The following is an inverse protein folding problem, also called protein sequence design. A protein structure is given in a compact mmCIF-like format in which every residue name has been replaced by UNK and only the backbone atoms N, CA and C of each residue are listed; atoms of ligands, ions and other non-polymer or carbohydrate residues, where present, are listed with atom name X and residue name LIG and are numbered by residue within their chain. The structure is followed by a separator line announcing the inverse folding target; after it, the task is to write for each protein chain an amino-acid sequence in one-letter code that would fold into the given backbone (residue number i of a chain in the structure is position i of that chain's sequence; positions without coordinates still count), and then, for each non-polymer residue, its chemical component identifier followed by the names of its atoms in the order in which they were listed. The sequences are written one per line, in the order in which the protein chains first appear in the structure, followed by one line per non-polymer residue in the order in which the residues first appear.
data_IF_439847928053
#
_entry.id   IF_439847928053
#
_cell.length_a   1.000
_cell.length_b   1.000
_cell.length_c   1.000
_cell.angle_alpha   90.00
_cell.angle_beta   90.00
_cell.angle_gamma   90.00
#
_symmetry.space_group_name_H-M   'P 1'
#
loop_
_entity.id
_entity.type
_entity.pdbx_description
1 polymer ?
#
# COMPACT_ATOMS: atom_id res chain seq x y z
N UNK A 1 -60.11 -4.81 -42.96
CA UNK A 1 -58.66 -5.28 -42.42
C UNK A 1 -57.95 -4.73 -41.43
N UNK A 2 -58.22 -4.78 -40.05
CA UNK A 2 -57.46 -6.55 -39.76
C UNK A 2 -55.91 -6.21 -40.05
N UNK A 3 -54.98 -5.74 -39.20
CA UNK A 3 -54.74 -5.95 -37.72
C UNK A 3 -53.67 -5.14 -37.23
N UNK A 4 -53.65 -4.39 -35.82
CA UNK A 4 -53.11 -3.85 -34.82
C UNK A 4 -52.18 -5.28 -33.89
N UNK A 5 -51.10 -4.96 -33.60
CA UNK A 5 -50.09 -5.48 -32.90
C UNK A 5 -48.67 -4.93 -32.14
N UNK A 6 -48.10 -4.84 -31.24
CA UNK A 6 -48.67 -4.34 -29.92
C UNK A 6 -47.23 -4.06 -28.78
N UNK A 7 -47.28 -3.39 -28.09
CA UNK A 7 -46.39 -3.19 -27.20
C UNK A 7 -45.40 -4.32 -26.41
N UNK A 8 -44.06 -4.14 -25.51
CA UNK A 8 -43.72 -4.49 -24.56
C UNK A 8 -42.58 -4.24 -23.96
N UNK A 9 -43.04 -3.02 -22.82
CA UNK A 9 -41.81 -2.76 -22.05
C UNK A 9 -41.30 -4.00 -20.79
N UNK A 10 -40.18 -4.16 -20.73
CA UNK A 10 -39.95 -4.98 -19.85
C UNK A 10 -38.53 -4.50 -19.38
N UNK A 11 -38.90 -4.28 -18.07
CA UNK A 11 -38.33 -3.67 -16.96
C UNK A 11 -37.56 -4.99 -15.84
N UNK A 12 -36.37 -4.78 -15.77
CA UNK A 12 -35.46 -5.73 -14.99
C UNK A 12 -35.94 -5.96 -13.65
N UNK A 13 -36.24 -7.07 -12.29
CA UNK A 13 -36.69 -7.01 -11.38
C UNK A 13 -35.95 -6.75 -9.86
N UNK A 14 -36.64 -5.55 -9.27
CA UNK A 14 -36.43 -5.56 -7.83
C UNK A 14 -36.64 -7.49 -7.05
N UNK A 15 -35.55 -7.58 -6.48
CA UNK A 15 -35.62 -8.64 -5.53
C UNK A 15 -35.17 -8.45 -3.83
N UNK A 16 -36.55 -8.72 -2.95
CA UNK A 16 -36.50 -8.17 -1.94
C UNK A 16 -36.81 -9.59 -1.21
N UNK A 17 -36.45 -9.81 0.08
CA UNK A 17 -36.67 -11.00 1.42
C UNK A 17 -35.57 -12.04 0.64
N UNK A 18 -34.78 -12.84 1.93
CA UNK A 18 -35.60 -13.42 2.73
C UNK A 18 -34.68 -13.56 4.01
N UNK A 19 -35.12 -12.77 5.57
CA UNK A 19 -34.02 -13.27 6.08
C UNK A 19 -34.31 -15.05 6.95
N UNK A 20 -33.12 -14.94 6.95
CA UNK A 20 -32.67 -16.64 7.97
C UNK A 20 -31.76 -16.35 8.91
N UNK A 21 -32.61 -16.32 9.98
CA UNK A 21 -31.39 -16.15 11.20
C UNK A 21 -31.13 -17.67 11.70
N UNK A 22 -29.96 -17.89 11.93
CA UNK A 22 -29.68 -18.94 12.68
C UNK A 22 -27.86 -18.48 13.20
N UNK A 23 -27.82 -19.06 14.87
CA UNK A 23 -27.25 -18.65 16.25
C UNK A 23 -26.62 -20.22 15.84
N UNK A 24 -25.04 -19.87 16.06
CA UNK A 24 -24.31 -20.70 17.31
C UNK A 24 -23.03 -21.11 16.93
N UNK A 25 -22.13 -21.38 17.21
CA UNK A 25 -20.99 -21.81 16.69
C UNK A 25 -19.81 -21.76 17.38
N UNK A 26 -19.45 -21.00 18.61
CA UNK A 26 -18.37 -20.51 18.92
C UNK A 26 -17.14 -21.45 18.71
N UNK A 27 -15.67 -20.68 17.24
CA UNK A 27 -14.70 -21.98 17.97
C UNK A 27 -13.63 -20.80 17.53
N UNK A 28 -12.89 -19.88 18.67
CA UNK A 28 -11.71 -19.80 19.08
C UNK A 28 -10.54 -19.79 18.24
N UNK A 29 -9.57 -19.27 17.61
CA UNK A 29 -8.14 -19.27 17.64
C UNK A 29 -7.68 -17.04 17.56
N UNK A 30 -7.45 -16.88 18.75
CA UNK A 30 -6.38 -15.95 18.41
C UNK A 30 -6.02 -14.91 17.45
N UNK A 31 -6.27 -13.83 18.33
CA UNK A 31 -6.31 -12.10 18.13
C UNK A 31 -5.02 -12.10 18.97
N UNK A 32 -3.76 -10.99 18.57
CA UNK A 32 -2.73 -10.78 19.18
C UNK A 32 -3.52 -9.40 19.83
N UNK A 33 -3.90 -9.42 20.60
CA UNK A 33 -4.11 -7.86 21.72
C UNK A 33 -3.25 -7.56 22.30
N UNK A 34 -2.75 -6.01 22.32
CA UNK A 34 -2.60 -4.80 22.95
C UNK A 34 -3.15 -4.90 24.41
N UNK A 35 -2.10 -5.26 25.60
CA UNK A 35 -2.17 -5.08 26.62
C UNK A 35 -2.52 -3.78 27.25
N UNK A 36 -3.49 -2.92 27.74
CA UNK A 36 -2.83 -2.30 28.84
C UNK A 36 -3.01 -1.96 29.95
N UNK A 37 -2.04 -1.87 30.71
CA UNK A 37 -1.81 -1.84 32.48
C UNK A 37 -2.94 -0.78 33.54
N UNK A 38 -3.69 -1.46 34.15
CA UNK A 38 -4.57 -1.08 35.05
C UNK A 38 -4.14 -0.15 35.69
N UNK A 39 -4.92 1.13 36.98
CA UNK A 39 -4.45 1.62 37.74
C UNK A 39 -4.49 1.42 39.22
N UNK A 40 -2.94 1.78 39.66
CA UNK A 40 -2.88 1.39 41.35
C UNK A 40 -4.07 2.53 42.38
N UNK A 41 -4.38 1.76 43.19
CA UNK A 41 -5.37 2.47 44.62
C UNK A 41 -3.69 1.54 45.78
N UNK A 42 -3.57 2.17 46.48
CA UNK A 42 -3.13 2.51 47.78
C UNK A 42 -3.35 1.44 48.84
N UNK A 43 -2.59 0.64 49.78
CA UNK A 43 -2.57 0.76 50.74
C UNK A 43 -1.49 -0.23 51.25
N UNK A 44 -0.97 -0.05 53.11
CA UNK A 44 -0.17 0.40 53.41
C UNK A 44 1.34 -1.47 54.15
N UNK A 45 2.12 -1.04 54.02
CA UNK A 45 3.34 -1.59 54.86
C UNK A 45 3.56 -2.83 55.78
N UNK A 46 4.50 -3.55 55.71
CA UNK A 46 6.04 -4.12 56.83
C UNK A 46 6.81 -4.46 56.35
N UNK A 47 8.17 -3.98 56.95
CA UNK A 47 9.73 -4.38 57.06
C UNK A 47 9.67 -6.38 57.07
N UNK A 48 11.39 -6.48 56.30
CA UNK A 48 12.29 -5.98 56.59
C UNK A 48 13.80 -7.08 56.01
N UNK A 49 14.39 -6.63 55.20
CA UNK A 49 15.64 -6.91 55.78
C UNK A 49 16.88 -7.14 54.24
N UNK A 50 17.69 -5.86 54.50
CA UNK A 50 18.83 -5.92 53.64
C UNK A 50 19.56 -6.65 53.21
N UNK A 51 20.04 -7.06 52.23
CA UNK A 51 21.17 -7.02 51.23
C UNK A 51 21.60 -6.56 49.86
N UNK A 52 22.84 -5.90 49.50
CA UNK A 52 23.33 -5.07 48.76
C UNK A 52 23.99 -5.80 47.40
N UNK A 53 23.09 -6.22 46.46
CA UNK A 53 23.83 -6.26 45.36
C UNK A 53 23.15 -4.93 43.89
N UNK A 54 24.32 -4.48 43.23
CA UNK A 54 23.90 -3.22 42.11
C UNK A 54 23.29 -3.56 41.31
N UNK A 55 22.29 -2.35 40.45
CA UNK A 55 21.90 -2.42 39.85
C UNK A 55 22.65 -3.05 38.28
N UNK A 56 23.03 -3.59 37.64
CA UNK A 56 22.80 -4.32 35.97
C UNK A 56 22.11 -3.54 35.44
N UNK A 57 22.83 -2.10 35.03
CA UNK A 57 22.35 -1.25 34.42
C UNK A 57 22.01 -1.99 32.99
N UNK A 58 21.34 -2.64 32.36
CA UNK A 58 20.84 -3.55 31.37
C UNK A 58 20.28 -2.46 30.65
N UNK A 59 21.64 -1.68 29.79
CA UNK A 59 21.00 -0.43 28.54
C UNK A 59 20.38 -1.23 27.11
N UNK A 60 19.58 -1.35 27.05
CA UNK A 60 19.28 -1.87 26.24
C UNK A 60 19.38 -0.65 24.81
N UNK A 61 20.68 -1.06 24.24
CA UNK A 61 20.96 0.06 23.31
C UNK A 61 19.72 -0.42 21.82
N UNK A 62 19.37 0.77 21.81
CA UNK A 62 18.27 1.33 20.85
C UNK A 62 19.10 0.93 19.33
N UNK A 63 18.41 0.19 18.91
CA UNK A 63 19.05 0.25 17.67
C UNK A 63 19.00 1.16 16.73
N UNK A 64 19.91 2.29 16.28
CA UNK A 64 19.55 3.21 15.40
C UNK A 64 18.90 3.19 14.52
N UNK A 65 17.75 3.52 14.12
CA UNK A 65 16.77 3.73 12.96
C UNK A 65 17.51 4.25 12.15
N UNK A 66 17.52 3.49 11.10
CA UNK A 66 17.94 4.50 9.35
C UNK A 66 16.75 5.57 9.17
N UNK A 67 17.98 7.04 8.95
CA UNK A 67 17.28 8.31 8.91
C UNK A 67 16.64 8.42 7.90
N UNK A 68 15.98 9.47 7.34
CA UNK A 68 15.55 9.76 5.91
C UNK A 68 16.98 9.18 4.80
N UNK A 69 16.08 8.87 3.46
CA UNK A 69 17.19 9.05 2.62
C UNK A 69 17.56 10.76 1.56
N UNK A 70 18.71 11.27 1.98
CA UNK A 70 18.89 12.07 1.19
C UNK A 70 19.84 11.55 -0.18
N UNK A 71 19.77 10.81 -0.68
CA UNK A 71 20.21 10.25 -2.23
C UNK A 71 21.79 10.70 -2.73
N UNK A 72 22.34 10.33 -1.47
CA UNK A 72 23.60 11.05 -1.13
C UNK A 72 24.84 10.92 -2.70
N UNK A 73 24.40 10.23 -3.41
CA UNK A 73 25.10 9.46 -5.14
C UNK A 73 25.09 10.97 -5.57
N UNK A 74 23.26 11.65 -5.75
CA UNK A 74 22.84 12.12 -6.59
C UNK A 74 23.62 13.93 -6.36
N UNK A 75 23.40 14.13 -5.24
CA UNK A 75 24.21 14.98 -4.45
C UNK A 75 25.67 15.61 -4.71
N UNK A 76 26.37 14.03 -5.23
CA UNK A 76 27.64 13.96 -5.59
C UNK A 76 27.85 14.09 -7.03
N UNK A 77 26.80 13.87 -7.92
CA UNK A 77 27.10 14.35 -9.37
C UNK A 77 27.84 15.71 -9.74
N UNK A 78 28.44 15.40 -10.93
CA UNK A 78 29.36 16.58 -11.08
C UNK A 78 27.90 17.29 -11.98
N UNK A 79 28.24 18.74 -12.43
CA UNK A 79 27.13 19.41 -13.47
C UNK A 79 27.10 18.43 -14.41
N UNK A 80 26.08 18.12 -15.05
CA UNK A 80 25.78 17.67 -16.39
C UNK A 80 25.76 15.94 -16.54
N UNK A 81 26.46 15.31 -15.27
CA UNK A 81 26.27 13.94 -15.11
C UNK A 81 24.89 13.27 -14.84
N UNK A 82 24.82 12.27 -15.75
CA UNK A 82 23.56 11.71 -15.69
C UNK A 82 23.88 10.14 -15.20
N UNK A 83 23.09 9.07 -14.34
CA UNK A 83 22.99 8.25 -14.06
C UNK A 83 22.48 6.86 -15.34
N UNK A 84 22.71 6.26 -15.83
CA UNK A 84 22.24 5.49 -16.82
C UNK A 84 21.47 4.46 -16.37
N UNK A 85 19.65 5.07 -16.44
CA UNK A 85 18.64 3.68 -15.79
C UNK A 85 18.62 2.80 -16.76
N UNK A 86 18.04 1.37 -16.31
CA UNK A 86 17.50 0.39 -17.24
C UNK A 86 15.38 0.14 -17.07
N UNK A 87 14.73 0.68 -17.90
CA UNK A 87 13.65 0.26 -17.75
C UNK A 87 13.28 -1.56 -17.78
N UNK A 88 12.80 -1.96 -16.98
CA UNK A 88 12.50 -3.06 -16.93
C UNK A 88 10.50 -3.24 -15.93
N UNK A 89 9.87 -4.27 -17.10
CA UNK A 89 8.06 -4.37 -16.54
C UNK A 89 7.63 -2.60 -15.94
N UNK A 90 8.28 -1.78 -16.60
CA UNK A 90 7.54 -0.56 -16.31
C UNK A 90 8.19 0.45 -15.39
N UNK A 91 9.56 -0.31 -14.88
CA UNK A 91 10.31 0.59 -13.56
C UNK A 91 11.54 0.23 -13.83
N UNK A 92 12.38 1.46 -13.14
CA UNK A 92 13.49 1.17 -13.00
C UNK A 92 14.27 0.69 -12.33
N UNK A 93 15.35 -0.12 -13.21
CA UNK A 93 16.35 -0.94 -12.97
C UNK A 93 17.33 -1.23 -12.92
N UNK A 94 18.30 -2.00 -12.86
CA UNK A 94 19.89 -2.23 -12.85
C UNK A 94 20.32 -1.64 -11.65
N UNK A 95 21.97 -1.47 -11.56
CA UNK A 95 22.75 -0.90 -10.70
C UNK A 95 22.10 0.00 -10.22
N UNK A 96 21.45 1.39 -11.14
CA UNK A 96 20.95 2.90 -10.42
C UNK A 96 19.31 2.38 -9.60
N UNK A 97 19.10 1.14 -9.66
CA UNK A 97 17.44 0.83 -9.85
C UNK A 97 17.08 1.47 -8.40
N UNK A 98 18.16 1.55 -7.18
CA UNK A 98 17.65 1.82 -5.94
C UNK A 98 17.95 2.91 -5.88
N UNK A 99 18.58 3.86 -6.66
CA UNK A 99 19.13 5.26 -6.66
C UNK A 99 17.81 5.98 -7.07
N UNK A 100 17.58 5.72 -8.13
CA UNK A 100 15.93 5.55 -8.98
C UNK A 100 15.19 5.66 -7.66
N UNK A 101 14.65 4.58 -7.31
CA UNK A 101 13.54 4.39 -6.31
C UNK A 101 13.41 5.49 -4.84
N UNK A 102 14.53 5.53 -4.52
CA UNK A 102 15.01 6.57 -3.74
C UNK A 102 14.87 8.00 -4.01
N UNK A 103 15.23 8.12 -5.15
CA UNK A 103 15.23 9.56 -5.72
C UNK A 103 13.81 9.79 -5.74
N UNK A 104 12.68 8.82 -7.08
CA UNK A 104 11.33 8.93 -7.21
C UNK A 104 10.84 9.43 -5.50
N UNK A 105 11.18 8.85 -4.35
CA UNK A 105 10.41 8.67 -3.30
C UNK A 105 11.10 9.95 -2.64
N UNK A 106 11.73 10.86 -2.71
CA UNK A 106 12.34 12.46 -1.99
C UNK A 106 11.52 13.42 -2.94
N UNK A 107 11.36 13.33 -3.85
CA UNK A 107 10.43 13.91 -4.66
C UNK A 107 8.73 14.04 -4.50
N UNK A 108 8.32 12.52 -4.17
CA UNK A 108 7.27 12.57 -3.65
C UNK A 108 6.77 13.20 -2.16
N UNK A 109 7.68 13.20 -1.19
CA UNK A 109 8.33 13.80 0.08
C UNK A 109 7.93 14.89 0.55
N UNK A 110 8.31 15.60 -1.10
CA UNK A 110 8.58 16.73 -0.75
C UNK A 110 7.20 18.15 -1.27
N UNK A 111 6.72 18.70 -0.18
CA UNK A 111 5.77 19.44 -0.63
C UNK A 111 5.63 20.86 -1.96
N UNK A 112 7.86 21.10 -1.85
CA UNK A 112 7.68 21.95 -3.26
C UNK A 112 7.59 21.38 -4.21
N UNK A 113 7.74 19.83 -4.61
CA UNK A 113 7.74 19.26 -5.92
C UNK A 113 6.54 18.52 -6.13
N UNK A 114 5.70 18.05 -5.01
CA UNK A 114 4.48 17.07 -5.24
C UNK A 114 3.52 17.95 -4.22
N UNK A 115 2.67 18.59 -4.70
CA UNK A 115 1.61 19.02 -4.11
C UNK A 115 0.58 18.04 -3.02
N UNK A 116 0.88 18.71 -1.69
CA UNK A 116 0.13 17.88 -0.68
C UNK A 116 -1.55 18.11 -0.81
N UNK A 117 -2.01 19.53 -1.22
CA UNK A 117 -2.98 19.71 -1.03
C UNK A 117 -4.40 19.48 -2.15
N UNK A 118 -4.10 17.96 -2.51
CA UNK A 118 -4.52 17.34 -3.43
C UNK A 118 -5.88 15.73 -3.19
N UNK A 119 -6.70 15.67 -3.59
CA UNK A 119 -7.40 14.96 -2.39
C UNK A 119 -6.95 13.67 -3.62
N UNK A 120 -7.20 13.63 -4.69
CA UNK A 120 -6.20 12.17 -5.63
C UNK A 120 -5.27 12.71 -6.58
N UNK A 121 -4.29 11.55 -7.28
CA UNK A 121 -2.95 11.80 -8.27
C UNK A 121 -3.42 12.32 -9.07
N UNK A 122 -5.28 12.44 -9.97
CA UNK A 122 -5.33 13.16 -10.82
C UNK A 122 -5.16 14.47 -10.57
N UNK A 123 -5.55 15.03 -9.39
CA UNK A 123 -5.80 16.43 -9.01
C UNK A 123 -4.68 17.37 -9.51
N UNK A 124 -3.51 16.49 -9.60
CA UNK A 124 -1.95 17.14 -9.35
C UNK A 124 -1.54 17.94 -11.26
N UNK A 125 -1.79 19.49 -10.97
CA UNK A 125 -1.56 19.92 -12.54
C UNK A 125 -0.17 19.76 -13.44
N UNK A 126 -0.53 19.28 -14.85
CA UNK A 126 0.25 19.06 -15.66
C UNK A 126 1.49 19.91 -15.32
N UNK A 127 1.75 21.35 -15.08
CA UNK A 127 2.90 22.07 -14.95
C UNK A 127 3.37 21.06 -13.72
N UNK A 128 3.18 20.47 -12.74
CA UNK A 128 3.32 20.14 -11.24
C UNK A 128 3.77 18.74 -11.84
N UNK A 129 3.46 18.13 -12.80
CA UNK A 129 4.05 16.47 -13.33
C UNK A 129 4.83 16.93 -13.52
N UNK A 130 5.14 17.90 -15.22
CA UNK A 130 6.26 17.61 -15.75
C UNK A 130 7.80 18.88 -14.91
N UNK A 131 7.41 19.32 -14.14
CA UNK A 131 8.30 20.13 -13.17
C UNK A 131 8.95 18.49 -12.25
N UNK A 132 8.16 17.75 -11.47
CA UNK A 132 8.67 16.78 -11.35
C UNK A 132 9.56 15.53 -12.21
N UNK A 133 8.77 15.89 -13.53
CA UNK A 133 9.79 14.93 -14.94
C UNK A 133 10.79 15.57 -14.85
N UNK A 134 11.04 16.71 -14.86
CA UNK A 134 12.41 17.49 -15.50
C UNK A 134 13.30 17.21 -14.37
N UNK A 135 12.94 17.37 -12.91
CA UNK A 135 13.71 16.67 -11.84
C UNK A 135 14.22 15.50 -11.99
N UNK A 136 13.41 14.57 -12.72
CA UNK A 136 13.79 12.84 -12.78
C UNK A 136 14.68 13.25 -13.79
N UNK A 137 14.65 13.63 -15.35
CA UNK A 137 15.52 13.80 -16.05
C UNK A 137 17.02 14.72 -15.67
N UNK A 138 17.07 15.72 -14.93
CA UNK A 138 18.19 16.03 -14.26
C UNK A 138 19.08 15.12 -14.06
N UNK A 139 19.03 14.07 -13.28
CA UNK A 139 19.61 13.21 -12.83
C UNK A 139 19.97 11.55 -13.45
N UNK A 140 18.77 11.22 -14.47
CA UNK A 140 18.77 10.00 -14.90
C UNK A 140 18.73 10.03 -16.63
N UNK A 141 19.21 9.20 -17.21
CA UNK A 141 19.23 9.35 -18.03
C UNK A 141 19.26 7.59 -18.82
N UNK A 142 18.07 7.44 -20.04
CA UNK A 142 17.86 6.34 -20.85
C UNK A 142 17.34 6.56 -21.84
N UNK A 143 17.39 6.02 -23.41
CA UNK A 143 16.50 5.84 -25.02
C UNK A 143 15.13 5.94 -24.24
N UNK A 144 15.14 5.81 -23.81
CA UNK A 144 13.32 4.88 -23.99
C UNK A 144 12.71 6.24 -22.58
N UNK A 145 13.43 7.17 -21.75
CA UNK A 145 13.04 7.91 -21.31
C UNK A 145 11.53 8.56 -21.05
N UNK A 146 11.27 9.19 -22.21
CA UNK A 146 10.52 9.52 -22.64
C UNK A 146 8.73 8.56 -23.53
N UNK A 147 9.19 7.87 -23.77
CA UNK A 147 8.23 6.27 -23.85
C UNK A 147 8.03 5.39 -22.12
N UNK A 148 8.91 5.76 -21.29
CA UNK A 148 8.61 5.42 -19.71
C UNK A 148 7.90 6.52 -19.14
N UNK A 149 7.56 7.25 -19.77
CA UNK A 149 7.08 8.57 -18.82
C UNK A 149 5.86 8.42 -18.07
N UNK A 150 4.84 7.73 -18.81
CA UNK A 150 3.81 7.60 -18.23
C UNK A 150 3.75 6.22 -17.31
N UNK A 151 4.59 5.08 -17.15
CA UNK A 151 4.93 4.25 -16.72
C UNK A 151 5.92 4.74 -14.76
N UNK A 152 6.79 5.49 -15.46
CA UNK A 152 7.05 6.25 -14.05
C UNK A 152 6.09 7.39 -13.06
N UNK A 153 5.29 7.49 -13.56
CA UNK A 153 4.18 8.33 -13.16
C UNK A 153 3.16 7.54 -12.58
N UNK A 154 2.69 6.17 -12.91
CA UNK A 154 2.32 5.28 -12.19
C UNK A 154 2.81 4.92 -10.96
N UNK A 155 3.90 4.68 -11.18
CA UNK A 155 4.99 4.42 -10.04
C UNK A 155 4.91 5.57 -8.72
N UNK A 156 5.20 6.97 -9.27
CA UNK A 156 4.79 7.54 -8.27
C UNK A 156 3.79 7.95 -7.80
N UNK A 157 2.81 7.47 -8.35
CA UNK A 157 1.49 7.50 -7.62
C UNK A 157 0.93 6.53 -6.86
N UNK A 158 1.59 5.21 -7.14
CA UNK A 158 1.32 4.03 -5.87
C UNK A 158 2.45 4.63 -5.00
N UNK A 159 3.44 5.20 -5.17
CA UNK A 159 4.63 5.78 -3.82
C UNK A 159 4.00 6.59 -3.29
N UNK A 160 3.11 7.89 -3.93
CA UNK A 160 2.58 8.67 -3.02
C UNK A 160 1.29 8.30 -2.28
N UNK A 161 0.32 7.32 -3.09
CA UNK A 161 -0.99 6.70 -2.63
C UNK A 161 -0.29 6.03 -1.12
N UNK A 162 1.08 5.13 -1.27
CA UNK A 162 1.57 4.03 -0.01
C UNK A 162 2.34 5.09 0.94
N UNK A 163 2.90 6.61 0.71
CA UNK A 163 3.47 7.14 1.92
C UNK A 163 2.13 8.07 2.47
N UNK A 164 0.96 8.58 1.58
CA UNK A 164 -0.53 9.17 2.58
C UNK A 164 -0.58 7.59 3.58
N UNK A 165 -0.77 6.85 3.00
CA UNK A 165 -1.78 5.53 3.71
C UNK A 165 -0.76 5.23 5.16
N UNK A 166 0.70 5.37 4.65
CA UNK A 166 1.63 5.15 6.05
C UNK A 166 1.12 6.08 6.83
N UNK A 167 1.66 7.81 6.16
CA UNK A 167 0.65 8.77 7.07
C UNK A 167 0.04 9.04 8.05
N UNK A 168 -1.40 8.34 7.50
CA UNK A 168 -2.72 8.35 7.81
C UNK A 168 -2.58 7.31 8.99
N UNK A 169 -2.20 6.17 8.75
CA UNK A 169 -2.25 5.04 10.13
C UNK A 169 -1.29 5.57 11.00
N UNK A 170 0.23 6.19 10.84
CA UNK A 170 1.21 7.07 12.08
C UNK A 170 0.53 8.16 12.38
N UNK A 171 -0.26 8.76 11.81
CA UNK A 171 -0.97 10.00 12.23
C UNK A 171 -2.08 10.30 13.00
N UNK A 172 -3.25 9.54 12.48
CA UNK A 172 -4.30 9.76 12.47
C UNK A 172 -5.21 8.61 13.19
N UNK A 173 -4.66 7.50 12.76
CA UNK A 173 -5.52 6.22 13.12
C UNK A 173 -5.31 5.77 14.19
N UNK A 174 -4.16 6.20 14.85
CA UNK A 174 -3.88 6.11 16.59
C UNK A 174 -3.99 6.48 17.30
N UNK A 175 -5.14 7.86 17.07
CA UNK A 175 -5.36 8.97 17.95
C UNK A 175 -7.22 9.11 17.71
N UNK A 176 -7.76 9.23 19.03
CA UNK A 176 -8.99 9.35 19.03
C UNK A 176 -9.85 10.93 19.12
N UNK A 177 -8.89 11.78 18.83
CA UNK A 177 -9.70 13.25 18.89
C UNK A 177 -8.76 14.46 17.68
N UNK A 178 -9.61 14.86 17.38
CA UNK A 178 -9.08 15.79 16.59
C UNK A 178 -7.78 16.71 16.66
N UNK A 179 -7.96 17.18 17.87
CA UNK A 179 -7.16 18.18 18.84
C UNK A 179 -5.53 17.49 18.76
N UNK A 180 -5.07 16.41 19.30
CA UNK A 180 -4.56 15.14 19.32
C UNK A 180 -4.05 15.15 17.69
N UNK A 181 -4.72 15.01 16.58
CA UNK A 181 -4.22 13.82 15.54
C UNK A 181 -3.69 15.60 14.85
N UNK A 182 -4.47 16.62 14.47
CA UNK A 182 -3.94 18.19 14.67
C UNK A 182 -2.14 18.85 14.77
N UNK A 183 -2.02 18.39 16.25
CA UNK A 183 -1.35 18.27 17.17
C UNK A 183 -0.11 17.92 16.73
N UNK A 184 -0.12 16.69 16.22
CA UNK A 184 0.91 15.54 15.40
C UNK A 184 1.55 15.86 13.95
N UNK A 185 1.68 17.25 13.80
CA UNK A 185 2.13 17.71 12.63
C UNK A 185 3.39 17.03 11.94
N UNK A 186 3.45 15.95 10.83
CA UNK A 186 4.62 15.46 9.91
C UNK A 186 5.33 16.61 10.00
N UNK A 187 7.42 16.42 10.44
CA UNK A 187 8.58 17.40 10.09
C UNK A 187 8.35 17.38 9.11
N UNK A 188 7.73 17.04 7.78
CA UNK A 188 8.18 17.77 6.47
C UNK A 188 6.82 18.48 5.90
N UNK A 189 5.71 18.59 6.72
CA UNK A 189 4.62 19.34 6.67
C UNK A 189 4.78 20.59 7.56
N UNK A 190 4.00 22.02 7.08
CA UNK A 190 3.56 22.84 7.60
C UNK A 190 2.36 22.29 8.17
N UNK A 191 1.53 23.50 9.47
CA UNK A 191 0.32 23.30 9.92
C UNK A 191 -0.32 23.48 9.55
N UNK A 192 -1.04 23.94 8.08
CA UNK A 192 -1.62 24.32 7.07
C UNK A 192 -2.01 23.35 5.75
N UNK A 193 -0.85 22.61 6.07
CA UNK A 193 -1.11 21.69 5.08
C UNK A 193 -1.68 20.19 5.42
N UNK A 194 -0.97 19.88 6.64
CA UNK A 194 -1.35 19.02 7.68
C UNK A 194 -3.00 19.23 7.82
N UNK A 195 -3.15 19.73 8.48
CA UNK A 195 -4.71 20.10 8.56
C UNK A 195 -5.22 20.54 7.88
N UNK A 196 -4.82 20.70 6.31
CA UNK A 196 -6.23 20.53 5.19
C UNK A 196 -6.07 18.93 4.73
N UNK A 197 -4.81 18.14 5.43
CA UNK A 197 -4.85 17.26 4.76
C UNK A 197 -5.74 15.88 5.51
N UNK A 198 -5.45 16.43 6.70
CA UNK A 198 -6.69 15.86 8.28
C UNK A 198 -8.25 15.75 7.64
N UNK A 199 -8.55 17.24 7.74
CA UNK A 199 -9.76 17.65 7.04
C UNK A 199 -10.21 17.24 5.61
N UNK A 200 -9.61 17.41 4.57
CA UNK A 200 -10.31 17.12 3.30
C UNK A 200 -10.15 15.70 2.89
N UNK A 201 -9.11 15.11 3.19
CA UNK A 201 -8.71 13.59 2.81
C UNK A 201 -8.71 12.55 4.18
N UNK A 202 -8.41 12.33 5.27
CA UNK A 202 -8.31 11.28 5.97
C UNK A 202 -9.68 11.40 6.68
N UNK A 203 -10.25 12.54 7.19
CA UNK A 203 -11.64 12.54 8.11
C UNK A 203 -13.08 12.68 6.81
N UNK A 204 -12.97 12.42 5.64
CA UNK A 204 -13.53 12.81 4.93
C UNK A 204 -14.50 11.88 4.60
N UNK A 205 -16.07 12.32 4.45
CA UNK A 205 -16.76 11.13 4.73
C UNK A 205 -16.54 10.23 3.43
N UNK A 206 -15.67 10.59 2.44
CA UNK A 206 -15.66 9.65 0.88
C UNK A 206 -14.52 8.72 1.28
N UNK A 207 -13.63 9.49 2.20
CA UNK A 207 -12.40 8.58 2.07
C UNK A 207 -12.97 7.40 3.80
N UNK A 208 -13.72 7.78 4.51
CA UNK A 208 -13.94 6.59 5.64
C UNK A 208 -14.62 5.34 5.18
N UNK A 209 -15.79 5.78 4.26
CA UNK A 209 -16.91 4.80 3.93
C UNK A 209 -15.61 3.94 2.64
N UNK A 210 -14.77 4.68 1.78
CA UNK A 210 -13.98 3.50 0.90
C UNK A 210 -13.02 2.97 2.08
N UNK A 211 -12.46 3.27 3.11
CA UNK A 211 -11.76 2.65 4.04
C UNK A 211 -12.61 1.38 4.54
N UNK A 212 -13.89 2.08 5.13
CA UNK A 212 -14.37 0.92 5.72
C UNK A 212 -14.68 -0.19 5.20
N UNK A 213 -15.40 -0.17 3.65
CA UNK A 213 -15.73 -0.91 2.86
C UNK A 213 -14.01 -2.09 2.49
N UNK A 214 -13.19 -1.10 2.23
CA UNK A 214 -11.77 -2.00 1.98
C UNK A 214 -11.35 -2.92 2.92
N UNK A 215 -11.29 -2.79 4.62
CA UNK A 215 -11.48 -3.62 5.57
C UNK A 215 -12.61 -4.66 5.83
N UNK A 216 -13.38 -3.94 5.59
CA UNK A 216 -14.64 -5.38 5.19
C UNK A 216 -14.45 -6.63 4.04
N UNK A 217 -13.65 -5.89 3.10
CA UNK A 217 -12.96 -6.69 1.98
C UNK A 217 -11.86 -7.53 2.28
N UNK A 218 -10.97 -6.85 3.18
CA UNK A 218 -9.78 -7.51 3.33
C UNK A 218 -10.28 -8.92 4.58
N UNK A 219 -10.93 -8.21 5.34
CA UNK A 219 -11.49 -9.36 6.43
C UNK A 219 -11.79 -10.71 5.78
N UNK A 220 -12.97 -10.46 4.40
CA UNK A 220 -13.28 -11.39 3.32
C UNK A 220 -12.19 -12.12 2.67
N UNK A 221 -11.26 -11.74 2.63
CA UNK A 221 -9.82 -12.36 1.66
C UNK A 221 -9.38 -13.61 2.11
N UNK A 222 -9.67 -14.60 1.35
CA UNK A 222 -9.39 -16.00 2.27
C UNK A 222 -8.23 -16.21 1.43
N UNK A 223 -7.64 -16.57 0.09
CA UNK A 223 -6.06 -16.11 -0.70
C UNK A 223 -5.50 -15.54 -0.30
N UNK A 224 -4.10 -15.97 0.32
CA UNK A 224 -2.94 -14.81 0.42
C UNK A 224 -1.89 -15.60 -0.28
N UNK A 225 -1.38 -14.05 -0.71
CA UNK A 225 -0.61 -14.43 -1.79
C UNK A 225 0.70 -15.29 -0.59
N UNK A 226 2.18 -16.34 -0.93
CA UNK A 226 2.81 -16.55 -0.32
C UNK A 226 4.43 -16.41 -0.70
N UNK A 227 4.56 -15.35 -2.10
CA UNK A 227 5.49 -15.50 -2.43
C UNK A 227 7.04 -14.37 -1.85
N UNK A 228 6.40 -13.88 -0.34
CA UNK A 228 6.60 -13.02 0.49
C UNK A 228 6.95 -11.55 -0.09
N UNK A 229 8.22 -11.18 -0.56
CA UNK A 229 8.54 -9.88 -0.42
C UNK A 229 8.19 -9.40 -2.43
N UNK A 230 8.13 -10.70 -2.94
CA UNK A 230 8.46 -10.74 -4.30
C UNK A 230 6.95 -10.22 -5.04
N UNK A 231 7.02 -9.08 -5.69
CA UNK A 231 5.53 -8.87 -6.42
C UNK A 231 5.13 -9.34 -7.11
N UNK A 232 3.96 -9.97 -7.79
CA UNK A 232 3.64 -10.83 -8.79
C UNK A 232 4.06 -10.41 -10.22
N UNK A 233 4.63 -9.36 -10.39
CA UNK A 233 4.94 -9.25 -11.79
C UNK A 233 6.36 -9.89 -11.46
N UNK A 234 7.36 -9.61 -10.67
CA UNK A 234 8.64 -10.22 -10.85
C UNK A 234 8.27 -11.57 -10.75
N UNK A 235 7.27 -12.25 -9.88
CA UNK A 235 6.81 -14.24 -10.29
C UNK A 235 7.03 -14.06 -11.69
N UNK A 236 6.26 -13.46 -12.82
CA UNK A 236 5.87 -13.49 -13.93
C UNK A 236 7.23 -13.64 -14.69
N UNK A 237 8.55 -12.59 -14.35
CA UNK A 237 9.67 -12.87 -14.78
C UNK A 237 10.54 -13.88 -14.40
N UNK A 238 10.69 -14.36 -13.48
CA UNK A 238 11.19 -15.60 -13.09
C UNK A 238 10.89 -16.69 -13.62
N UNK A 239 9.43 -16.55 -13.72
CA UNK A 239 8.91 -17.69 -14.45
C UNK A 239 9.54 -17.67 -15.94
N UNK A 240 8.66 -16.59 -16.59
CA UNK A 240 9.18 -16.31 -17.97
C UNK A 240 10.83 -16.68 -18.37
N UNK A 241 11.65 -16.42 -17.87
CA UNK A 241 13.21 -16.45 -17.54
C UNK A 241 13.31 -18.01 -17.75
N UNK A 242 12.67 -18.67 -16.38
CA UNK A 242 12.54 -20.47 -16.34
C UNK A 242 11.79 -21.26 -17.75
N UNK A 243 11.03 -20.57 -17.95
CA UNK A 243 10.06 -21.89 -18.64
C UNK A 243 10.63 -21.25 -20.37
N UNK A 244 11.51 -20.32 -20.63
CA UNK A 244 11.41 -19.46 -21.59
C UNK A 244 10.39 -18.76 -22.73
N UNK A 245 9.03 -19.31 -22.07
CA UNK A 245 7.81 -18.39 -22.64
C UNK A 245 7.39 -17.20 -21.59
N UNK A 246 6.11 -16.60 -21.90
CA UNK A 246 5.44 -15.93 -20.58
C UNK A 246 4.69 -17.08 -19.93
N UNK A 247 4.31 -16.89 -18.88
CA UNK A 247 3.35 -17.85 -17.86
C UNK A 247 1.80 -17.72 -18.14
N UNK A 248 1.44 -18.89 -18.38
CA UNK A 248 0.01 -18.74 -18.31
C UNK A 248 -0.66 -18.34 -16.87
N UNK A 249 -1.65 -17.92 -16.90
CA UNK A 249 -2.26 -16.99 -15.79
C UNK A 249 -2.26 -18.13 -14.84
N UNK A 250 -3.01 -19.34 -14.86
CA UNK A 250 -2.38 -20.81 -14.09
C UNK A 250 -1.18 -20.84 -13.31
N UNK A 251 -0.35 -21.03 -14.30
CA UNK A 251 1.29 -20.63 -13.76
C UNK A 251 1.32 -19.36 -12.99
N UNK A 252 1.30 -18.42 -13.03
CA UNK A 252 1.48 -17.46 -12.34
C UNK A 252 0.70 -17.15 -11.25
N UNK A 253 -0.59 -17.74 -10.78
CA UNK A 253 -1.39 -18.05 -10.01
C UNK A 253 -0.83 -19.17 -9.17
N UNK A 254 -0.52 -20.29 -9.44
CA UNK A 254 0.00 -21.10 -8.63
C UNK A 254 1.12 -20.84 -7.93
N UNK A 255 2.25 -20.04 -8.72
CA UNK A 255 3.62 -19.60 -8.21
C UNK A 255 3.59 -18.38 -7.18
N UNK A 256 2.57 -17.72 -6.86
CA UNK A 256 2.39 -16.91 -6.44
C UNK A 256 1.40 -17.23 -5.36
N UNK A 257 0.48 -18.27 -5.05
CA UNK A 257 -0.15 -18.20 -4.06
C UNK A 257 0.48 -19.85 -3.40
N UNK A 258 1.11 -20.78 -3.57
CA UNK A 258 1.13 -21.90 -3.86
C UNK A 258 1.96 -21.91 -2.11
N UNK A 259 1.80 -22.76 -1.61
CA UNK A 259 2.32 -22.67 0.10
C UNK A 259 3.28 -24.26 0.09
N UNK A 260 4.58 -23.97 0.26
CA UNK A 260 5.51 -25.21 -0.58
C UNK A 260 4.59 -25.57 -2.13
N UNK A 261 4.80 -27.11 -2.13
CA UNK A 261 4.34 -27.70 -3.38
C UNK A 261 2.48 -27.72 -3.99
N UNK A 262 2.11 -27.13 -2.58
CA UNK A 262 0.68 -26.94 -2.85
C UNK A 262 -0.39 -25.82 -2.87
N UNK A 263 -1.42 -25.64 -3.61
CA UNK A 263 -2.30 -24.56 -2.75
C UNK A 263 -3.30 -25.00 -1.96
N UNK A 264 -3.19 -24.19 -0.31
CA UNK A 264 -4.36 -24.86 0.37
C UNK A 264 -5.68 -24.32 -0.07
N UNK A 265 -6.79 -25.25 0.59
CA UNK A 265 -8.51 -24.45 0.17
C UNK A 265 -8.87 -24.50 -1.34
N UNK A 266 -7.94 -25.73 -2.17
CA UNK A 266 -8.23 -25.81 -3.57
C UNK A 266 -9.64 -25.31 -3.12
N UNK A 267 -10.89 -25.83 -2.86
CA UNK A 267 -12.78 -25.32 -3.01
C UNK A 267 -13.05 -23.71 -2.66
N UNK A 268 -12.21 -23.30 -2.07
CA UNK A 268 -12.57 -21.68 -2.06
C UNK A 268 -11.54 -21.07 -3.05
N UNK A 269 -10.68 -21.77 -3.71
CA UNK A 269 -9.64 -21.16 -4.77
C UNK A 269 -10.38 -21.27 -6.32
N UNK A 270 -11.35 -22.20 -6.26
CA UNK A 270 -11.86 -22.74 -7.50
C UNK A 270 -12.73 -21.91 -8.42
N UNK A 271 -13.17 -20.78 -7.77
CA UNK A 271 -13.53 -19.91 -8.44
C UNK A 271 -12.39 -18.77 -9.51
N UNK A 272 -10.96 -18.60 -8.90
CA UNK A 272 -10.05 -18.21 -9.71
C UNK A 272 -9.42 -18.93 -10.46
N UNK A 273 -9.66 -20.33 -10.63
CA UNK A 273 -9.12 -21.08 -11.24
C UNK A 273 -9.92 -21.72 -12.15
N UNK A 274 -11.28 -21.38 -12.08
CA UNK A 274 -12.57 -22.04 -13.55
C UNK A 274 -11.97 -20.05 -13.97
N UNK A 275 -12.01 -19.12 -13.45
CA UNK A 275 -11.75 -17.48 -14.50
C UNK A 275 -10.57 -18.03 -15.13
N UNK A 276 -9.45 -18.24 -14.34
CA UNK A 276 -8.13 -18.55 -15.34
C UNK A 276 -7.83 -19.30 -16.77
N UNK A 277 -9.16 -20.74 -15.83
CA UNK A 277 -9.37 -21.92 -16.93
C UNK A 277 -10.34 -21.83 -18.03
N UNK A 278 -11.36 -20.74 -17.58
CA UNK A 278 -12.25 -20.47 -18.91
C UNK A 278 -11.58 -19.03 -19.99
N UNK A 279 -10.54 -18.29 -19.33
CA UNK A 279 -10.23 -17.47 -20.23
C UNK A 279 -8.81 -18.12 -21.33
N UNK A 280 -8.26 -19.58 -20.58
CA UNK A 280 -7.63 -20.48 -21.67
C UNK A 280 -8.35 -21.45 -22.46
N UNK A 281 -9.74 -21.29 -22.29
CA UNK A 281 -10.52 -22.12 -23.68
C UNK A 281 -11.23 -21.46 -24.85
N UNK A 282 -11.33 -20.14 -24.85
CA UNK A 282 -11.83 -18.97 -25.43
C UNK A 282 -11.05 -18.41 -26.39
N UNK A 283 -9.67 -19.09 -26.65
CA UNK A 283 -8.49 -18.77 -27.54
C UNK A 283 -8.11 -20.06 -28.18
#
# INVERSE_FOLDING_TARGET
MVMTENTTENQRPVNQGVGVTRNNGDMNTSRTSVVRPPPVEEVVMAENTTENQQPDQGVTKERKKRGRTICKQLINLKPGQKLPIIFKNRRGAGPNGSVWSSYLGTIIRNSQMCPVRVKDWDEIGREELEHMWAAVKEYFTNPDMESAKEDVFDHMNEMWRTWRSKMNCKHVKVRDNLEDILGDVPRFLNKEDWEWVVKEKFLSKEFLEISKRNEENIAKKTMNQHSGRKPVRQIGLDLTEKLGRAPTVAELVFDTYKEGDIIKDVAANARHLFVAFWWSAIL
#
